data_IF_436797055876
#
_entry.id   IF_436797055876
#
_cell.length_a   1.000
_cell.length_b   1.000
_cell.length_c   1.000
_cell.angle_alpha   90.00
_cell.angle_beta   90.00
_cell.angle_gamma   90.00
#
_symmetry.space_group_name_H-M   'P 1'
#
loop_
_entity.id
_entity.type
_entity.pdbx_description
1 polymer ?
#
# COMPACT_ATOMS: atom_id res chain seq x y z
N UNK A 1 -23.91 3.19 15.75
CA UNK A 1 -21.91 3.00 15.31
C UNK A 1 -21.95 1.66 14.50
N UNK A 2 -21.95 0.68 15.24
CA UNK A 2 -21.32 -0.70 15.19
C UNK A 2 -21.91 -1.28 13.44
N UNK A 3 -23.46 -1.21 13.14
CA UNK A 3 -24.29 -1.31 12.18
C UNK A 3 -24.14 -0.59 11.10
N UNK A 4 -23.55 0.39 11.42
CA UNK A 4 -23.02 1.80 10.22
C UNK A 4 -21.82 0.97 9.55
N UNK A 5 -21.09 1.08 10.24
CA UNK A 5 -19.17 0.03 10.53
C UNK A 5 -19.26 -0.57 9.59
N UNK A 6 -20.37 -1.78 9.96
CA UNK A 6 -20.56 -2.96 9.18
C UNK A 6 -21.27 -3.84 7.78
N UNK A 7 -22.00 -2.02 7.78
CA UNK A 7 -22.71 -2.01 6.57
C UNK A 7 -21.76 -1.53 5.51
N UNK A 8 -21.42 -0.23 5.78
CA UNK A 8 -20.04 0.29 5.20
C UNK A 8 -18.66 -0.49 4.82
N UNK A 9 -18.26 -1.29 5.18
CA UNK A 9 -17.49 -2.55 5.29
C UNK A 9 -17.93 -3.43 4.50
N UNK A 10 -18.92 -4.08 4.37
CA UNK A 10 -19.59 -5.00 3.26
C UNK A 10 -19.41 -4.24 1.89
N UNK A 11 -19.48 -3.16 1.74
CA UNK A 11 -19.96 -2.82 0.41
C UNK A 11 -18.64 -2.20 0.19
N UNK A 12 -17.76 -2.11 0.37
CA UNK A 12 -16.25 -1.81 0.19
C UNK A 12 -15.11 -2.81 0.17
N UNK A 13 -16.32 -4.40 0.48
CA UNK A 13 -15.24 -5.81 0.60
C UNK A 13 -14.40 -5.40 -0.82
N UNK A 14 -15.27 -5.38 -2.27
CA UNK A 14 -14.77 -5.66 -3.42
C UNK A 14 -13.42 -4.86 -3.95
N UNK A 15 -13.35 -3.57 -3.17
CA UNK A 15 -12.31 -2.49 -3.44
C UNK A 15 -11.55 -3.47 -2.26
N UNK A 16 -11.40 -3.68 -0.93
CA UNK A 16 -10.78 -3.83 -0.02
C UNK A 16 -9.99 -5.09 -0.66
N UNK A 17 -10.58 -5.90 -1.40
CA UNK A 17 -10.06 -7.24 -1.90
C UNK A 17 -9.29 -6.82 -3.38
N UNK A 18 -9.90 -5.79 -3.84
CA UNK A 18 -9.31 -5.83 -5.24
C UNK A 18 -7.97 -5.26 -5.22
N UNK A 19 -8.03 -3.73 -4.52
CA UNK A 19 -6.91 -3.17 -4.21
C UNK A 19 -5.74 -3.74 -3.84
N UNK A 20 -6.37 -4.72 -2.28
CA UNK A 20 -5.18 -5.19 -1.84
C UNK A 20 -4.50 -6.61 -2.30
N UNK A 21 -4.94 -7.23 -3.27
CA UNK A 21 -4.77 -8.34 -4.02
C UNK A 21 -4.00 -7.58 -4.91
N UNK A 22 -4.55 -6.39 -5.54
CA UNK A 22 -3.49 -6.25 -6.33
C UNK A 22 -2.11 -5.45 -6.24
N UNK A 23 -1.98 -4.60 -4.54
CA UNK A 23 -0.73 -4.64 -4.07
C UNK A 23 -0.05 -5.31 -3.66
N UNK A 24 -0.86 -6.70 -2.93
CA UNK A 24 -0.31 -7.68 -2.85
C UNK A 24 0.40 -8.78 -4.04
N UNK A 25 -0.06 -8.95 -4.85
CA UNK A 25 0.33 -9.44 -6.44
C UNK A 25 2.06 -8.62 -6.87
N UNK A 26 1.60 -7.29 -6.45
CA UNK A 26 2.98 -6.36 -6.61
C UNK A 26 3.72 -6.49 -5.69
N UNK A 27 3.85 -6.32 -4.43
CA UNK A 27 4.71 -6.62 -3.52
C UNK A 27 5.65 -7.93 -3.19
N UNK A 28 4.55 -8.95 -4.10
CA UNK A 28 5.14 -10.37 -3.88
C UNK A 28 5.80 -10.56 -5.28
N UNK A 29 5.39 -9.54 -6.09
CA UNK A 29 6.56 -9.40 -7.50
C UNK A 29 7.63 -8.83 -7.57
N UNK A 30 8.06 -7.86 -6.28
CA UNK A 30 9.19 -7.09 -6.36
C UNK A 30 10.02 -7.95 -5.42
N UNK A 31 9.24 -8.85 -4.76
CA UNK A 31 10.03 -10.04 -3.49
C UNK A 31 10.63 -11.04 -4.19
N UNK A 32 10.21 -11.59 -5.29
CA UNK A 32 10.38 -12.71 -6.18
C UNK A 32 11.92 -12.01 -7.24
N UNK A 33 11.56 -11.08 -7.63
CA UNK A 33 12.27 -10.33 -8.71
C UNK A 33 13.72 -9.81 -8.18
N UNK A 34 13.73 -10.11 -6.56
CA UNK A 34 15.05 -9.66 -5.81
C UNK A 34 16.37 -10.48 -6.07
N UNK A 35 16.38 -11.66 -6.30
CA UNK A 35 17.27 -12.75 -7.23
C UNK A 35 17.82 -12.02 -8.37
N UNK A 36 16.95 -11.88 -9.14
CA UNK A 36 16.89 -11.30 -10.60
C UNK A 36 17.55 -9.93 -10.79
N UNK A 37 17.19 -9.15 -9.42
CA UNK A 37 18.51 -8.13 -9.94
C UNK A 37 19.58 -7.87 -9.25
N UNK A 38 19.64 -8.97 -8.08
CA UNK A 38 20.83 -9.08 -7.97
C UNK A 38 22.17 -9.76 -9.17
N UNK A 39 21.10 -10.54 -9.87
CA UNK A 39 21.99 -10.80 -10.42
C UNK A 39 22.67 -10.14 -11.92
N UNK A 40 22.05 -9.30 -11.69
CA UNK A 40 22.20 -7.77 -12.47
C UNK A 40 23.47 -6.60 -11.81
N UNK A 41 23.82 -7.09 -11.27
CA UNK A 41 24.44 -5.99 -10.38
C UNK A 41 25.87 -5.86 -10.63
N UNK A 42 26.17 -7.17 -10.99
CA UNK A 42 27.96 -7.18 -11.64
C UNK A 42 27.90 -6.22 -13.23
N UNK A 43 27.10 -6.55 -13.88
CA UNK A 43 26.45 -5.41 -15.34
C UNK A 43 26.78 -4.15 -14.80
N UNK A 44 25.47 -3.94 -13.86
CA UNK A 44 25.20 -2.29 -13.73
C UNK A 44 26.73 -1.57 -13.23
N UNK A 45 27.15 -2.13 -12.33
CA UNK A 45 28.90 -1.69 -11.28
C UNK A 45 29.68 -1.88 -12.56
N UNK A 46 29.55 -2.43 -13.30
CA UNK A 46 30.95 -2.58 -14.96
C UNK A 46 30.17 -1.03 -15.85
N UNK A 47 29.14 -0.69 -16.02
CA UNK A 47 28.39 0.20 -16.41
C UNK A 47 28.73 1.36 -15.90
N UNK A 48 28.79 1.75 -14.34
CA UNK A 48 29.11 2.71 -13.79
C UNK A 48 30.17 3.27 -13.51
N UNK A 49 31.24 2.22 -14.06
CA UNK A 49 32.47 2.49 -13.98
C UNK A 49 32.95 3.03 -14.90
N UNK A 50 32.46 3.10 -16.16
CA UNK A 50 32.69 3.70 -17.59
C UNK A 50 32.01 5.49 -17.38
N UNK A 51 31.59 6.09 -16.34
CA UNK A 51 30.50 7.09 -15.87
C UNK A 51 31.83 8.01 -15.46
N UNK A 52 31.91 9.61 -15.43
CA UNK A 52 32.93 10.25 -14.66
C UNK A 52 32.45 9.71 -13.48
N UNK A 53 33.29 10.34 -13.11
CA UNK A 53 33.49 10.73 -11.17
C UNK A 53 32.41 11.78 -10.63
N UNK A 54 32.07 12.97 -11.62
CA UNK A 54 31.10 13.74 -11.06
C UNK A 54 29.83 13.89 -11.40
N UNK A 55 29.52 12.69 -12.32
CA UNK A 55 28.35 12.25 -12.81
C UNK A 55 27.64 11.29 -11.52
N UNK A 56 28.54 10.58 -10.96
CA UNK A 56 28.43 9.21 -9.85
C UNK A 56 28.54 10.04 -8.58
N UNK A 57 29.32 10.88 -7.81
CA UNK A 57 28.91 11.86 -6.85
C UNK A 57 27.48 12.46 -6.92
N UNK A 58 26.92 13.12 -7.99
CA UNK A 58 25.73 13.77 -8.28
C UNK A 58 24.87 12.61 -7.87
N UNK A 59 24.17 11.46 -8.59
CA UNK A 59 23.67 10.67 -8.32
C UNK A 59 23.57 9.93 -6.74
N UNK A 60 24.82 9.67 -6.06
CA UNK A 60 24.77 9.35 -5.05
C UNK A 60 24.52 7.98 -4.44
N UNK A 61 24.66 6.39 -3.83
CA UNK A 61 24.60 6.09 -3.36
C UNK A 61 24.02 4.79 -3.78
N UNK A 62 23.55 4.79 -5.53
CA UNK A 62 23.75 3.91 -6.09
C UNK A 62 23.53 2.33 -5.83
N UNK A 63 24.69 1.95 -5.39
CA UNK A 63 25.33 0.74 -4.91
C UNK A 63 24.39 0.32 -4.08
N UNK A 64 23.33 1.22 -3.08
CA UNK A 64 22.66 0.88 -1.71
C UNK A 64 21.28 0.10 -2.86
N UNK A 65 21.26 0.43 -3.72
CA UNK A 65 19.97 -0.09 -4.70
C UNK A 65 19.62 -1.97 -4.99
N UNK A 66 21.11 -2.32 -4.95
CA UNK A 66 20.74 -4.21 -4.94
C UNK A 66 20.87 -4.17 -3.32
N UNK A 67 20.73 -3.77 -2.33
CA UNK A 67 20.38 -3.96 -0.87
C UNK A 67 19.49 -4.46 -1.22
N UNK A 68 18.91 -5.18 0.03
CA UNK A 68 17.62 -5.61 0.52
C UNK A 68 16.72 -4.47 1.01
N UNK A 69 17.40 -3.36 1.98
CA UNK A 69 16.61 -2.27 2.52
C UNK A 69 16.46 -1.52 0.87
N UNK A 70 17.45 -1.02 0.54
CA UNK A 70 17.20 -0.32 -0.68
C UNK A 70 16.71 -0.43 -2.14
N UNK A 71 16.52 -1.73 -2.02
CA UNK A 71 15.77 -1.90 -3.30
C UNK A 71 14.23 -2.35 -2.61
N UNK A 72 14.20 -2.56 -1.79
CA UNK A 72 12.35 -2.55 -1.40
C UNK A 72 11.95 -0.68 -1.14
N UNK A 73 12.90 -0.24 -0.43
CA UNK A 73 12.76 0.91 -0.75
C UNK A 73 12.74 1.98 -1.87
N UNK A 74 13.39 1.46 -2.86
CA UNK A 74 13.25 2.21 -3.91
C UNK A 74 11.77 1.82 -5.12
N UNK A 75 11.87 0.85 -5.19
CA UNK A 75 10.47 -0.15 -5.78
C UNK A 75 9.36 -0.28 -5.08
N UNK A 76 9.82 -0.73 -3.88
CA UNK A 76 8.06 -0.79 -2.99
C UNK A 76 7.75 0.16 -2.12
N UNK A 77 8.30 0.61 -1.57
CA UNK A 77 8.33 2.04 -0.50
C UNK A 77 8.04 3.27 -1.55
N UNK A 78 8.98 3.58 -2.31
CA UNK A 78 8.45 5.18 -3.34
C UNK A 78 7.04 4.84 -3.80
N UNK A 79 6.91 4.08 -4.13
CA UNK A 79 5.30 4.42 -5.18
C UNK A 79 4.51 3.90 -4.02
N UNK A 80 4.37 3.22 -2.82
CA UNK A 80 2.99 2.95 -2.05
C UNK A 80 2.10 3.82 -1.73
N UNK A 81 2.92 5.28 -1.39
CA UNK A 81 2.00 6.42 -0.66
C UNK A 81 1.31 6.63 -1.48
N UNK A 82 1.59 7.08 -3.23
CA UNK A 82 0.82 7.32 -3.92
C UNK A 82 -0.18 6.28 -4.16
N UNK A 83 0.04 5.22 -4.56
CA UNK A 83 -1.03 4.49 -4.69
C UNK A 83 -2.13 3.99 -3.58
N UNK A 84 -1.73 4.06 -2.07
CA UNK A 84 -2.35 4.31 -1.24
C UNK A 84 -3.20 5.58 -0.96
N UNK A 85 -2.86 6.82 -1.12
CA UNK A 85 -3.89 7.99 -1.50
C UNK A 85 -4.50 8.07 -1.99
N UNK A 86 -4.18 7.11 -3.82
CA UNK A 86 -5.26 6.84 -4.71
C UNK A 86 -6.09 6.41 -3.94
N UNK A 87 -6.36 4.92 -3.95
CA UNK A 87 -7.29 4.25 -2.96
C UNK A 87 -8.07 4.63 -1.70
N UNK A 88 -7.50 5.27 -0.69
CA UNK A 88 -7.50 6.64 0.10
C UNK A 88 -8.82 7.47 -0.36
N UNK A 89 -8.41 8.03 -1.62
CA UNK A 89 -9.40 8.86 -2.35
C UNK A 89 -10.80 8.57 -2.85
N UNK A 90 -10.34 7.25 -3.56
CA UNK A 90 -11.46 6.24 -4.65
C UNK A 90 -12.16 5.95 -3.62
N UNK A 91 -11.80 5.54 -2.37
CA UNK A 91 -12.96 4.62 -1.58
C UNK A 91 -13.45 6.21 -0.68
N UNK A 92 -13.25 6.89 -0.36
CA UNK A 92 -13.25 8.09 0.29
C UNK A 92 -14.46 8.90 -0.60
N UNK A 93 -14.83 8.86 -1.88
CA UNK A 93 -15.04 9.06 -2.84
C UNK A 93 -16.67 8.61 -2.74
N UNK A 94 -16.59 7.15 -3.10
CA UNK A 94 -17.18 6.33 -3.34
C UNK A 94 -18.73 6.42 -1.74
N UNK A 95 -17.76 6.74 -0.87
CA UNK A 95 -18.86 6.33 0.56
C UNK A 95 -19.79 7.91 0.26
N UNK A 96 -18.92 8.94 -0.25
CA UNK A 96 -19.64 10.42 -0.36
C UNK A 96 -20.50 10.66 -1.32
N UNK A 97 -19.86 10.34 -2.40
CA UNK A 97 -20.73 10.67 -4.09
C UNK A 97 -21.98 9.23 -4.06
N UNK A 98 -21.47 7.89 -3.74
CA UNK A 98 -22.46 6.89 -4.19
C UNK A 98 -23.37 6.67 -3.37
N UNK A 99 -23.71 7.21 -2.57
CA UNK A 99 -24.59 7.17 -1.21
C UNK A 99 -25.73 8.56 -1.27
N UNK A 100 -25.05 9.49 -1.63
CA UNK A 100 -25.90 11.06 -2.53
C UNK A 100 -26.85 10.27 -4.45
N UNK A 101 -25.78 9.81 -4.97
CA UNK A 101 -26.57 9.53 -6.18
C UNK A 101 -27.36 8.48 -5.75
N UNK A 102 -27.66 7.43 -4.97
CA UNK A 102 -28.68 6.45 -4.85
C UNK A 102 -29.43 6.83 -3.40
N UNK A 103 -29.59 7.77 -3.69
CA UNK A 103 -30.39 8.54 -2.53
C UNK A 103 -30.66 7.99 -1.38
N UNK A 104 -29.69 7.06 -0.89
CA UNK A 104 -29.63 6.80 0.44
C UNK A 104 -29.38 7.16 1.59
N UNK A 105 -28.57 8.37 0.99
CA UNK A 105 -28.07 9.57 1.93
C UNK A 105 -29.48 10.20 2.65
N UNK A 106 -30.20 10.74 2.15
CA UNK A 106 -31.71 11.13 2.19
C UNK A 106 -32.73 10.35 3.15
N UNK A 107 -32.87 8.32 2.36
CA UNK A 107 -33.44 7.89 3.48
C UNK A 107 -32.64 7.27 5.09
N UNK A 108 -31.37 7.96 5.30
CA UNK A 108 -30.95 7.89 6.33
C UNK A 108 -30.41 8.81 7.52
N UNK A 109 -30.86 9.99 7.04
CA UNK A 109 -31.15 11.25 7.41
C UNK A 109 -32.50 11.50 8.22
N UNK A 110 -33.68 10.92 7.42
CA UNK A 110 -34.97 10.70 7.70
C UNK A 110 -35.03 9.55 9.34
N UNK A 111 -33.96 9.12 9.75
CA UNK A 111 -34.25 8.06 10.95
C UNK A 111 -33.70 9.02 11.93
N UNK A 112 -33.72 8.92 13.01
CA UNK A 112 -33.12 9.50 14.20
C UNK A 112 -31.72 9.00 14.52
N UNK A 113 -30.54 9.32 13.58
CA UNK A 113 -29.19 8.85 13.41
C UNK A 113 -28.54 9.99 13.71
N UNK A 114 -27.33 9.72 14.63
CA UNK A 114 -26.78 10.96 15.60
C UNK A 114 -25.86 11.50 14.38
N UNK A 115 -25.57 12.40 14.58
CA UNK A 115 -25.05 13.16 12.87
C UNK A 115 -23.45 12.81 12.99
N UNK A 116 -22.83 12.97 14.19
CA UNK A 116 -21.36 12.38 14.76
C UNK A 116 -21.25 11.03 14.86
N UNK A 117 -22.40 10.00 15.42
CA UNK A 117 -22.18 8.74 14.96
C UNK A 117 -22.08 8.28 13.81
N UNK A 118 -22.72 8.92 12.23
CA UNK A 118 -22.64 8.73 10.99
C UNK A 118 -21.12 9.10 10.81
N UNK A 119 -20.30 9.81 11.27
CA UNK A 119 -19.35 10.42 10.81
C UNK A 119 -18.71 9.61 11.06
N UNK A 120 -18.24 9.52 12.31
CA UNK A 120 -17.27 8.50 13.04
C UNK A 120 -17.65 7.38 12.42
N UNK A 121 -18.60 6.70 12.34
CA UNK A 121 -18.81 5.35 11.97
C UNK A 121 -18.34 5.01 10.30
N UNK A 122 -18.47 6.27 9.84
CA UNK A 122 -17.72 6.25 8.00
C UNK A 122 -16.13 5.99 8.15
N UNK A 123 -15.63 7.39 9.36
CA UNK A 123 -14.34 7.83 9.25
C UNK A 123 -13.65 6.20 9.61
N UNK A 124 -14.28 5.63 10.65
CA UNK A 124 -13.78 4.14 11.07
C UNK A 124 -14.20 3.44 10.18
N UNK A 125 -14.75 2.99 9.40
CA UNK A 125 -15.17 2.20 8.00
C UNK A 125 -13.88 2.45 7.16
N UNK A 126 -13.87 3.64 7.03
CA UNK A 126 -12.59 4.08 5.86
C UNK A 126 -11.32 3.58 6.10
N UNK A 127 -10.96 3.96 7.60
CA UNK A 127 -9.98 3.49 8.32
C UNK A 127 -9.60 2.04 8.68
N UNK A 128 -10.41 1.21 8.65
CA UNK A 128 -10.24 -0.06 8.83
C UNK A 128 -10.27 -0.64 7.32
N UNK A 129 -10.50 -0.42 6.20
CA UNK A 129 -10.66 -0.51 4.58
C UNK A 129 -9.40 -0.42 4.48
N UNK A 130 -8.72 0.75 5.11
CA UNK A 130 -7.12 1.23 4.52
C UNK A 130 -6.12 -0.03 5.36
N UNK A 131 -6.73 -0.79 6.64
CA UNK A 131 -5.78 -1.48 7.15
C UNK A 131 -6.08 -2.22 6.87
N UNK A 132 -7.43 -2.79 6.15
CA UNK A 132 -7.54 -4.66 5.95
C UNK A 132 -6.87 -4.70 4.45
N UNK A 133 -6.50 -3.80 3.94
CA UNK A 133 -5.91 -3.77 2.37
C UNK A 133 -4.60 -3.80 2.39
N UNK A 134 -3.61 -2.69 3.48
CA UNK A 134 -2.41 -3.57 4.07
C UNK A 134 -2.46 -4.57 4.26
N UNK A 135 -3.27 -5.38 5.44
CA UNK A 135 -3.03 -6.85 5.67
C UNK A 135 -2.67 -7.64 4.64
N UNK A 136 -3.56 -7.54 3.78
CA UNK A 136 -3.48 -8.28 2.61
C UNK A 136 -2.56 -8.43 1.90
N UNK A 137 -2.29 -6.82 1.49
CA UNK A 137 -0.62 -6.62 0.78
C UNK A 137 0.47 -7.32 1.37
N UNK A 138 0.57 -6.64 2.46
CA UNK A 138 1.46 -7.31 4.03
C UNK A 138 1.57 -8.95 3.84
N UNK A 139 0.35 -9.77 4.06
CA UNK A 139 0.49 -11.03 3.46
C UNK A 139 1.01 -11.44 1.94
N UNK A 140 0.49 -10.82 0.83
CA UNK A 140 0.92 -11.21 -0.37
C UNK A 140 2.64 -10.99 -0.43
N UNK A 141 3.33 -10.02 0.37
CA UNK A 141 4.60 -9.87 0.03
C UNK A 141 5.34 -10.49 1.29
N UNK A 142 5.02 -11.04 2.57
CA UNK A 142 5.60 -11.84 3.00
C UNK A 142 5.63 -13.82 2.95
N UNK A 143 4.69 -13.51 1.92
CA UNK A 143 4.27 -15.06 1.29
C UNK A 143 5.79 -15.48 0.64
N UNK A 144 6.38 -14.68 -0.45
CA UNK A 144 7.29 -14.83 -1.11
C UNK A 144 8.61 -14.83 -0.73
N UNK A 145 8.62 -14.39 0.70
CA UNK A 145 10.40 -13.92 1.61
C UNK A 145 11.01 -15.76 1.50
N UNK A 146 10.16 -16.53 1.91
CA UNK A 146 11.15 -18.01 1.96
C UNK A 146 11.65 -18.64 1.21
N UNK A 147 11.42 -17.71 0.30
CA UNK A 147 12.13 -18.24 -1.43
C UNK A 147 12.74 -17.49 -1.91
N UNK A 148 13.30 -16.53 -0.90
CA UNK A 148 14.47 -15.44 -1.69
C UNK A 148 15.46 -15.26 -0.69
N UNK A 149 16.69 -14.44 -0.96
CA UNK A 149 17.77 -14.47 -0.19
C UNK A 149 17.48 -13.09 0.55
N UNK A 150 16.71 -12.56 0.20
CA UNK A 150 16.13 -11.33 1.35
C UNK A 150 16.23 -11.76 2.64
N UNK A 151 17.25 -10.81 3.18
CA UNK A 151 17.46 -10.60 4.57
C UNK A 151 16.74 -10.17 5.69
N UNK A 152 15.35 -9.93 5.40
CA UNK A 152 14.85 -8.93 5.81
C UNK A 152 13.33 -9.88 6.36
N UNK A 153 12.91 -9.42 7.97
CA UNK A 153 11.93 -10.31 8.53
C UNK A 153 10.36 -9.76 7.99
N UNK A 154 9.48 -10.61 8.22
CA UNK A 154 8.31 -9.45 8.69
C UNK A 154 8.05 -8.88 8.69
N UNK A 155 8.35 -8.52 10.46
CA UNK A 155 8.39 -7.71 11.02
C UNK A 155 8.77 -5.80 10.65
N UNK A 156 10.11 -5.92 9.96
CA UNK A 156 10.86 -5.16 9.04
C UNK A 156 9.82 -4.58 7.94
N UNK A 157 8.97 -5.59 7.42
CA UNK A 157 8.20 -5.25 6.72
C UNK A 157 7.27 -4.72 7.32
N UNK A 158 6.42 -4.72 8.48
CA UNK A 158 5.49 -4.48 8.97
C UNK A 158 5.75 -2.52 9.31
N UNK A 159 6.41 -2.17 9.82
CA UNK A 159 6.95 -1.51 10.38
C UNK A 159 6.37 0.16 9.25
N UNK A 160 7.50 -0.29 8.30
CA UNK A 160 7.27 0.68 6.84
C UNK A 160 5.97 0.81 6.38
N UNK A 161 5.15 -0.17 6.24
CA UNK A 161 3.70 -0.21 5.84
C UNK A 161 2.82 0.28 6.93
N UNK A 162 3.22 0.42 8.34
CA UNK A 162 2.74 0.99 9.57
C UNK A 162 2.47 2.66 9.83
N UNK A 163 4.07 3.28 8.93
CA UNK A 163 4.15 4.74 8.31
C UNK A 163 3.65 4.95 7.68
N UNK A 164 2.92 4.15 6.13
CA UNK A 164 1.77 4.47 5.45
C UNK A 164 0.47 4.82 6.54
N UNK A 165 0.47 4.75 7.33
CA UNK A 165 -0.94 4.88 8.02
C UNK A 165 -1.19 6.31 8.42
N UNK A 166 0.12 6.66 8.55
CA UNK A 166 0.39 8.22 9.10
C UNK A 166 0.70 9.38 8.00
N UNK A 167 0.40 8.98 6.97
CA UNK A 167 0.95 9.71 6.37
C UNK A 167 -0.57 10.72 5.20
#
# INVERSE_FOLDING_TARGET
>A
MLAILRHTLSRMRGQIIGWGLGMAAYGGFIVVFYERSIGLQDQFTAMLENYPPEILAFFGGMDNLFTPQGYLHTYMFSILPLVLGIYAVFIGAGLLAGDEEKGTLDLVVCHPVSRTGLFFGRFLGLMLAQVLALVIMWIGTVLPLGSTSLEVTPWDLALPMLSLLGM
#
